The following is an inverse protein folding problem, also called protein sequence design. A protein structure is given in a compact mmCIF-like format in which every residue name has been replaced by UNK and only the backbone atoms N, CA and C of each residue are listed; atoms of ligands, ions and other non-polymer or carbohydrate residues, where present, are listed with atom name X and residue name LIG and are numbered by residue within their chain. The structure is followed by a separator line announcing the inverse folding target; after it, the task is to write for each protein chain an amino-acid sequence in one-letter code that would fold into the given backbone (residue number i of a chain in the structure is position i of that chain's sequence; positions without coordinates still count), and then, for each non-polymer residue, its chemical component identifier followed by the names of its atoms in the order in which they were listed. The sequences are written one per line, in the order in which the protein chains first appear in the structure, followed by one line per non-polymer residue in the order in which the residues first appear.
data_IF_608692822411
#
_entry.id   IF_608692822411
#
_cell.length_a   1.000
_cell.length_b   1.000
_cell.length_c   1.000
_cell.angle_alpha   90.00
_cell.angle_beta   90.00
_cell.angle_gamma   90.00
#
_symmetry.space_group_name_H-M   'P 1'
#
loop_
_entity.id
_entity.type
_entity.pdbx_description
1 polymer ?
#
# COMPACT_ATOMS: atom_id res chain seq x y z
N UNK A 1 11.15 -5.87 2.48
CA UNK A 1 9.87 -5.29 3.31
C UNK A 1 9.71 -6.13 4.08
N UNK A 2 9.68 -6.18 5.52
CA UNK A 2 9.57 -6.70 7.04
C UNK A 2 7.93 -5.86 7.27
N UNK A 3 7.28 -6.85 6.66
CA UNK A 3 5.70 -6.74 7.45
C UNK A 3 5.57 -7.08 8.88
N UNK A 4 5.35 -6.50 9.91
CA UNK A 4 5.36 -6.76 11.91
C UNK A 4 3.50 -6.63 11.86
N UNK A 5 3.43 -7.77 12.14
CA UNK A 5 2.11 -8.46 12.20
C UNK A 5 1.83 -8.25 13.91
N UNK A 6 0.83 -7.27 14.11
CA UNK A 6 0.15 -7.67 15.74
C UNK A 6 -1.11 -8.18 15.38
N UNK A 7 -1.66 -8.47 16.81
CA UNK A 7 -2.80 -8.63 16.98
C UNK A 7 -2.83 -8.26 18.70
N UNK A 8 -4.54 -7.72 18.67
CA UNK A 8 -4.60 -7.16 19.67
C UNK A 8 -5.37 -7.92 20.78
N UNK A 9 -4.49 -8.74 21.89
CA UNK A 9 -4.65 -9.72 22.87
C UNK A 9 -5.67 -9.34 23.92
N UNK A 10 -5.89 -8.51 23.73
CA UNK A 10 -7.29 -8.15 25.11
C UNK A 10 -8.77 -8.62 24.41
N UNK A 11 -8.66 -9.15 23.74
CA UNK A 11 -10.01 -9.37 22.69
C UNK A 11 -10.02 -11.02 22.42
N UNK A 12 -9.21 -11.77 23.76
CA UNK A 12 -9.29 -13.74 22.88
C UNK A 12 -10.28 -13.90 22.89
N UNK A 13 -11.80 -13.36 23.50
CA UNK A 13 -12.93 -14.14 23.03
C UNK A 13 -13.89 -14.13 22.03
N UNK A 14 -13.29 -12.56 21.22
CA UNK A 14 -13.99 -12.19 19.97
C UNK A 14 -13.90 -13.47 19.16
N UNK A 15 -14.76 -13.54 18.34
CA UNK A 15 -15.11 -14.40 17.40
C UNK A 15 -13.96 -13.21 15.94
N UNK A 16 -13.74 -12.01 16.12
CA UNK A 16 -13.44 -11.20 15.13
C UNK A 16 -11.47 -11.06 15.87
N UNK A 17 -10.79 -11.32 15.23
CA UNK A 17 -9.76 -11.09 15.18
C UNK A 17 -9.27 -9.44 14.16
N UNK A 18 -8.55 -8.21 14.63
CA UNK A 18 -8.07 -7.38 14.25
C UNK A 18 -6.70 -7.69 14.09
N UNK A 19 -6.42 -7.50 12.53
CA UNK A 19 -4.67 -7.72 11.59
C UNK A 19 -4.66 -6.16 11.55
N UNK A 20 -3.50 -5.62 12.77
CA UNK A 20 -2.77 -4.00 12.01
C UNK A 20 -1.49 -5.00 11.21
N UNK A 21 -1.36 -3.66 10.65
CA UNK A 21 -0.14 -3.77 9.45
C UNK A 21 0.18 -2.16 9.22
N UNK A 22 1.88 -1.78 9.57
CA UNK A 22 2.01 -0.59 8.98
C UNK A 22 2.75 -0.89 7.44
N UNK A 23 2.68 0.30 6.55
CA UNK A 23 2.82 0.08 5.33
C UNK A 23 3.96 1.42 5.24
N UNK A 24 5.07 1.24 4.68
CA UNK A 24 5.60 3.01 4.03
C UNK A 24 5.96 2.82 2.57
N UNK A 25 5.07 3.16 2.16
CA UNK A 25 5.39 3.74 0.59
C UNK A 25 6.36 5.12 0.23
N UNK A 26 7.35 4.64 -0.22
CA UNK A 26 8.33 5.56 -0.89
C UNK A 26 8.34 5.95 -2.36
N UNK A 27 7.88 7.41 -2.97
CA UNK A 27 7.77 7.92 -4.01
C UNK A 27 9.05 8.29 -4.30
N UNK A 28 9.09 8.25 -5.26
CA UNK A 28 11.06 9.37 -6.10
C UNK A 28 10.44 9.63 -7.78
N UNK A 29 10.37 11.06 -7.95
CA UNK A 29 9.87 11.55 -9.06
C UNK A 29 11.26 12.26 -9.74
N UNK A 30 11.36 12.12 -11.09
CA UNK A 30 12.81 12.53 -11.49
C UNK A 30 12.07 13.56 -12.48
N UNK A 31 12.09 14.95 -12.38
CA UNK A 31 12.47 15.99 -12.95
C UNK A 31 12.81 16.39 -13.82
N UNK A 32 12.79 16.31 -15.75
CA UNK A 32 13.75 16.13 -16.46
C UNK A 32 13.86 18.00 -16.75
N UNK A 33 15.14 18.21 -17.35
CA UNK A 33 16.09 19.12 -17.48
C UNK A 33 15.24 20.50 -18.01
N UNK A 34 14.70 20.41 -19.01
CA UNK A 34 13.55 20.98 -19.63
C UNK A 34 12.22 22.04 -18.50
N UNK A 35 12.17 21.08 -17.65
CA UNK A 35 10.80 21.40 -17.16
C UNK A 35 11.79 22.44 -15.58
N UNK A 36 13.26 22.32 -15.41
CA UNK A 36 13.78 23.34 -14.00
C UNK A 36 13.48 24.69 -14.38
N UNK A 37 13.13 25.49 -15.61
CA UNK A 37 12.38 26.47 -15.82
C UNK A 37 11.65 26.93 -14.45
N UNK A 38 10.59 26.18 -14.49
CA UNK A 38 9.14 25.77 -13.73
C UNK A 38 9.81 26.16 -12.19
N UNK A 39 8.70 27.08 -11.67
CA UNK A 39 8.87 27.39 -10.05
C UNK A 39 8.90 25.71 -9.26
N UNK A 40 9.83 26.01 -8.99
CA UNK A 40 9.61 24.38 -7.78
C UNK A 40 8.20 24.48 -7.17
N UNK A 41 7.30 25.32 -6.66
CA UNK A 41 6.31 25.28 -5.54
C UNK A 41 5.28 24.96 -6.54
N UNK A 42 5.31 25.43 -8.52
CA UNK A 42 4.59 24.79 -9.32
C UNK A 42 4.83 22.82 -9.61
N UNK A 43 6.20 23.05 -9.35
CA UNK A 43 6.69 21.48 -9.64
C UNK A 43 5.71 20.59 -8.63
N UNK A 44 5.75 21.08 -7.82
CA UNK A 44 5.61 20.32 -6.06
C UNK A 44 4.43 20.22 -5.98
N UNK A 45 4.02 21.46 -6.34
CA UNK A 45 1.99 21.18 -6.05
C UNK A 45 1.45 19.92 -7.06
N UNK A 46 1.85 20.47 -8.48
CA UNK A 46 1.71 19.10 -9.54
C UNK A 46 1.81 17.70 -9.07
N UNK A 47 3.26 17.72 -8.46
CA UNK A 47 3.57 16.22 -8.22
C UNK A 47 2.84 15.73 -7.23
N UNK A 48 2.38 16.86 -6.25
CA UNK A 48 1.46 16.44 -5.32
C UNK A 48 0.00 16.00 -5.36
N UNK A 49 -0.20 16.90 -6.49
CA UNK A 49 -2.17 16.28 -7.09
C UNK A 49 -1.90 14.94 -7.48
N UNK A 50 -0.47 14.52 -8.79
CA UNK A 50 -0.86 13.95 -9.39
C UNK A 50 -0.31 12.43 -8.37
N UNK A 51 0.61 12.25 -7.60
CA UNK A 51 0.68 11.15 -6.54
C UNK A 51 -0.37 10.92 -5.57
N UNK A 52 -1.44 12.37 -5.34
CA UNK A 52 -2.33 11.83 -4.64
C UNK A 52 -3.41 11.51 -5.30
N UNK A 53 -3.65 11.36 -6.88
CA UNK A 53 -4.50 10.42 -7.58
C UNK A 53 -4.20 8.94 -7.96
N UNK A 54 -2.94 9.21 -8.17
CA UNK A 54 -2.13 7.40 -7.84
C UNK A 54 -2.26 7.11 -6.68
N UNK A 55 -2.28 7.60 -5.88
CA UNK A 55 -2.26 6.81 -3.80
C UNK A 55 -3.76 6.52 -4.06
N UNK A 56 -4.75 7.28 -4.10
CA UNK A 56 -5.96 7.01 -4.54
C UNK A 56 -6.42 6.16 -4.91
N UNK A 57 -6.12 5.60 -6.33
CA UNK A 57 -6.29 4.33 -6.69
C UNK A 57 -5.52 2.98 -6.29
N UNK A 58 -4.40 3.43 -6.01
CA UNK A 58 -3.20 2.31 -5.80
C UNK A 58 -3.41 1.73 -4.72
N UNK A 59 -3.73 2.36 -3.73
CA UNK A 59 -3.59 1.89 -2.12
C UNK A 59 -5.11 1.02 -1.91
N UNK A 60 -6.35 1.58 -2.40
CA UNK A 60 -7.59 0.55 -1.97
C UNK A 60 -7.14 -0.75 -2.36
N UNK A 61 -6.78 -0.74 -3.68
CA UNK A 61 -6.42 -1.84 -4.22
C UNK A 61 -5.48 -2.57 -3.75
N UNK A 62 -4.06 -1.91 -3.27
CA UNK A 62 -3.18 -3.18 -2.57
C UNK A 62 -3.80 -3.42 -1.45
N UNK A 63 -4.69 -2.78 -0.42
CA UNK A 63 -5.02 -3.07 0.52
C UNK A 63 -6.14 -4.52 0.48
N UNK A 64 -6.64 -4.24 -0.92
CA UNK A 64 -7.95 -5.29 -1.07
C UNK A 64 -6.82 -6.89 -1.61
N UNK A 65 -5.90 -6.66 -1.87
CA UNK A 65 -5.34 -7.63 -2.75
C UNK A 65 -4.29 -8.45 -1.21
N UNK A 66 -3.96 -7.30 -0.62
CA UNK A 66 -3.60 -7.67 0.76
C UNK A 66 -4.56 -8.80 2.02
N UNK A 67 -5.91 -8.50 1.88
CA UNK A 67 -6.81 -8.93 2.57
C UNK A 67 -6.72 -10.43 1.90
N UNK A 68 -6.86 -10.90 0.40
CA UNK A 68 -6.82 -11.87 -0.58
C UNK A 68 -5.50 -12.75 0.11
N UNK A 69 -4.33 -11.84 0.28
CA UNK A 69 -3.15 -13.18 0.94
C UNK A 69 -3.15 -13.38 1.82
N UNK A 70 -4.20 -12.46 2.70
CA UNK A 70 -4.01 -12.83 4.29
C UNK A 70 -4.87 -14.12 4.21
N UNK A 71 -5.75 -14.13 3.74
CA UNK A 71 -7.28 -15.50 3.26
C UNK A 71 -6.61 -16.37 3.41
N UNK A 72 -5.54 -16.41 1.69
CA UNK A 72 -5.01 -17.86 1.45
C UNK A 72 -3.91 -18.17 2.53
N UNK A 73 -3.09 -17.78 3.17
CA UNK A 73 -2.16 -17.57 4.33
C UNK A 73 -2.81 -18.70 5.31
N UNK A 74 -4.45 -17.99 5.70
CA UNK A 74 -5.47 -18.39 7.18
C UNK A 74 -5.32 -19.61 6.77
N UNK A 75 -6.06 -19.97 5.37
CA UNK A 75 -6.64 -21.46 4.71
C UNK A 75 -5.71 -22.47 4.74
N UNK A 76 -4.29 -22.00 5.36
CA UNK A 76 -2.90 -23.12 5.30
C UNK A 76 -2.16 -23.27 3.91
N UNK A 77 -2.41 -22.14 2.83
CA UNK A 77 -1.06 -22.01 1.66
C UNK A 77 0.08 -21.11 2.42
N UNK A 78 1.13 -21.80 2.67
CA UNK A 78 2.31 -21.80 2.87
C UNK A 78 3.19 -20.98 1.91
N UNK A 79 2.77 -21.04 0.37
CA UNK A 79 3.74 -20.40 -0.69
C UNK A 79 3.56 -18.95 -0.49
N UNK A 80 2.81 -18.27 0.25
CA UNK A 80 2.89 -16.93 0.08
C UNK A 80 3.36 -16.55 -1.43
N UNK A 81 2.55 -16.39 -2.17
CA UNK A 81 2.67 -16.57 -3.35
C UNK A 81 1.26 -15.33 -4.19
N UNK A 82 1.52 -13.97 -4.67
CA UNK A 82 0.49 -12.88 -4.40
C UNK A 82 -0.45 -13.39 -4.99
N UNK A 83 -1.50 -13.59 -4.69
CA UNK A 83 -3.23 -13.62 -4.99
C UNK A 83 -3.63 -12.57 -6.11
N UNK A 84 -2.76 -11.75 -6.16
CA UNK A 84 -2.90 -10.60 -7.16
C UNK A 84 -2.66 -10.72 -8.57
N UNK A 85 -3.57 -10.43 -9.11
CA UNK A 85 -3.22 -10.80 -10.80
C UNK A 85 -2.62 -9.51 -11.45
N UNK A 86 -2.26 -8.71 -10.69
CA UNK A 86 -1.19 -7.07 -10.89
C UNK A 86 -2.34 -6.90 -12.21
N UNK A 87 -3.68 -6.87 -12.44
CA UNK A 87 -4.70 -6.33 -12.98
C UNK A 87 -5.18 -5.18 -12.40
N UNK A 88 -4.77 -3.83 -13.79
CA UNK A 88 -5.20 -2.55 -13.06
C UNK A 88 -6.67 -2.51 -13.25
#
# INVERSE_FOLDING_TARGET
MVNKISYDSKQRDSPLQQLTSDAVIEVNIEIPFAFRAIPVQAIESTGSQVLDQILRIMLPRFMAQLVKDYQAWASGDASRQPLGTGQI
#
